data_IF_223694437357
#
_entry.id   IF_223694437357
#
_cell.length_a   1.000
_cell.length_b   1.000
_cell.length_c   1.000
_cell.angle_alpha   90.00
_cell.angle_beta   90.00
_cell.angle_gamma   90.00
#
_symmetry.space_group_name_H-M   'P 1'
#
loop_
_entity.id
_entity.type
_entity.pdbx_description
1 polymer ?
#
# COMPACT_ATOMS: atom_id res chain seq x y z
N UNK A 1 -6.85 15.69 -20.19
CA UNK A 1 -5.76 14.50 -19.70
C UNK A 1 -6.42 13.38 -18.95
N UNK A 2 -7.64 13.01 -18.82
CA UNK A 2 -8.41 12.02 -18.30
C UNK A 2 -7.64 10.46 -19.36
N UNK A 3 -7.38 10.74 -20.47
CA UNK A 3 -6.85 9.74 -21.50
C UNK A 3 -5.57 9.02 -20.95
N UNK A 4 -4.87 9.49 -20.32
CA UNK A 4 -3.35 9.22 -20.31
C UNK A 4 -3.22 8.27 -19.00
N UNK A 5 -4.27 8.47 -18.11
CA UNK A 5 -4.55 7.85 -16.56
C UNK A 5 -4.89 6.94 -16.87
N UNK A 6 -5.90 6.52 -17.36
CA UNK A 6 -6.79 5.37 -18.23
C UNK A 6 -5.47 4.31 -18.73
N UNK A 7 -4.60 5.11 -19.58
CA UNK A 7 -3.83 4.20 -20.64
C UNK A 7 -3.01 3.75 -19.62
N UNK A 8 -1.99 4.25 -18.79
CA UNK A 8 -1.45 3.71 -17.79
C UNK A 8 -1.97 2.39 -16.89
N UNK A 9 -3.15 2.55 -16.07
CA UNK A 9 -3.86 1.74 -15.29
C UNK A 9 -4.48 0.31 -16.90
N UNK A 10 -4.38 0.42 -18.38
CA UNK A 10 -4.75 -0.26 -18.84
C UNK A 10 -3.35 -0.88 -19.00
N UNK A 11 -2.48 -0.62 -19.28
CA UNK A 11 -0.90 -0.99 -19.61
C UNK A 11 -0.37 -1.73 -18.53
N UNK A 12 -0.61 -1.58 -16.88
CA UNK A 12 -0.80 -2.26 -15.72
C UNK A 12 -1.70 -3.80 -15.96
N UNK A 13 -2.36 -3.51 -16.37
CA UNK A 13 -3.63 -5.13 -16.56
C UNK A 13 -2.89 -5.66 -18.10
N UNK A 14 -2.48 -5.21 -19.08
CA UNK A 14 -1.93 -5.96 -20.11
C UNK A 14 -0.88 -6.84 -19.73
N UNK A 15 -0.25 -7.06 -19.19
CA UNK A 15 1.28 -7.58 -17.99
C UNK A 15 0.89 -8.68 -18.18
N UNK A 16 0.22 -9.42 -18.77
CA UNK A 16 -0.11 -11.02 -18.06
C UNK A 16 0.38 -11.41 -19.19
N UNK A 17 1.71 -12.24 -18.72
CA UNK A 17 2.77 -13.36 -19.17
C UNK A 17 2.29 -14.49 -18.06
N UNK A 18 1.23 -15.20 -19.05
CA UNK A 18 1.32 -17.02 -18.31
C UNK A 18 2.51 -17.20 -18.38
N UNK A 19 2.94 -17.86 -17.49
CA UNK A 19 4.05 -19.08 -17.58
C UNK A 19 4.79 -19.88 -16.04
N UNK A 20 4.67 -21.02 -16.22
CA UNK A 20 4.19 -22.66 -15.51
C UNK A 20 4.77 -22.49 -13.95
N UNK A 21 3.98 -23.32 -13.01
CA UNK A 21 4.37 -23.56 -11.73
C UNK A 21 5.41 -24.65 -11.68
N UNK A 22 5.91 -24.43 -11.11
CA UNK A 22 6.96 -25.69 -10.04
C UNK A 22 8.11 -24.46 -9.30
N UNK A 23 7.44 -24.15 -7.76
CA UNK A 23 8.23 -23.75 -7.07
C UNK A 23 7.64 -23.17 -5.66
N UNK A 24 8.75 -23.69 -4.43
CA UNK A 24 8.07 -23.25 -3.35
C UNK A 24 9.51 -22.02 -2.68
N UNK A 25 8.75 -20.77 -3.28
CA UNK A 25 9.92 -19.63 -3.23
C UNK A 25 9.65 -18.39 -1.76
N UNK A 26 8.79 -19.33 -1.00
CA UNK A 26 8.47 -18.84 0.54
C UNK A 26 6.96 -18.04 0.44
N UNK A 27 6.32 -18.81 -0.21
CA UNK A 27 4.80 -18.53 -0.37
C UNK A 27 4.59 -17.67 -1.73
N UNK A 28 5.24 -18.36 -2.52
CA UNK A 28 5.10 -17.60 -3.90
C UNK A 28 5.25 -15.87 -4.41
N UNK A 29 5.69 -15.56 -3.42
CA UNK A 29 6.20 -13.69 -3.24
C UNK A 29 7.61 -14.00 -3.99
N UNK A 30 8.56 -14.65 -4.31
CA UNK A 30 9.29 -14.52 -5.54
C UNK A 30 9.26 -15.08 -6.49
N UNK A 31 8.14 -15.53 -6.78
CA UNK A 31 7.92 -15.89 -8.41
C UNK A 31 7.31 -14.65 -8.73
N UNK A 32 7.19 -13.76 -8.65
CA UNK A 32 6.47 -12.35 -8.08
C UNK A 32 7.15 -11.07 -8.33
N UNK A 33 7.36 -10.65 -9.57
CA UNK A 33 8.25 -9.07 -9.06
C UNK A 33 7.57 -7.99 -8.96
N UNK A 34 5.96 -7.76 -9.16
CA UNK A 34 5.23 -6.35 -9.28
C UNK A 34 3.67 -7.31 -8.66
N UNK A 35 3.59 -6.28 -7.33
CA UNK A 35 2.04 -6.57 -6.27
C UNK A 35 1.24 -5.10 -6.63
N UNK A 36 0.20 -5.04 -7.25
CA UNK A 36 -0.66 -4.11 -7.27
C UNK A 36 -1.56 -4.11 -6.36
N UNK A 37 -1.82 -3.59 -5.36
CA UNK A 37 -2.72 -3.23 -3.91
C UNK A 37 -3.33 -2.27 -4.37
N UNK A 38 -4.86 -2.39 -4.33
CA UNK A 38 -6.23 -1.82 -4.10
C UNK A 38 -6.57 -2.05 -2.54
N UNK A 39 -6.62 -0.24 -2.15
CA UNK A 39 -7.44 -0.83 -0.57
C UNK A 39 -8.41 -0.18 -0.80
N UNK A 40 -9.35 -0.22 0.06
CA UNK A 40 -10.53 0.70 -0.07
C UNK A 40 -11.51 0.28 1.58
N UNK A 41 -12.06 1.66 2.13
CA UNK A 41 -12.87 1.53 3.59
C UNK A 41 -12.45 2.93 3.84
N UNK A 42 -12.53 3.10 5.67
CA UNK A 42 -12.81 3.94 6.15
C UNK A 42 -12.10 4.44 7.09
N UNK A 43 -12.45 5.26 7.99
CA UNK A 43 -11.54 5.39 9.51
C UNK A 43 -12.01 6.95 10.42
N UNK A 44 -11.16 7.20 11.09
CA UNK A 44 -11.44 8.55 12.00
C UNK A 44 -10.14 9.10 11.90
N UNK A 45 -10.60 10.42 11.17
CA UNK A 45 -9.40 12.09 11.67
C UNK A 45 -9.28 12.39 12.45
N UNK A 46 -8.74 12.34 13.34
CA UNK A 46 -8.27 13.26 14.83
C UNK A 46 -6.84 14.51 14.75
N UNK A 47 -8.47 15.57 14.55
CA UNK A 47 -7.44 17.14 14.52
C UNK A 47 -8.52 17.90 15.87
N UNK A 48 -7.33 18.93 16.01
CA UNK A 48 -7.99 19.88 17.05
C UNK A 48 -8.72 19.20 18.35
N UNK A 49 -8.73 17.80 18.59
CA UNK A 49 -9.43 17.30 19.80
C UNK A 49 -10.65 16.57 19.53
N UNK A 50 -11.23 16.99 17.95
CA UNK A 50 -11.97 16.37 17.28
C UNK A 50 -12.23 14.93 16.60
N UNK A 51 -12.76 14.29 16.37
CA UNK A 51 -12.76 12.80 15.78
C UNK A 51 -14.22 12.53 14.30
N UNK A 52 -13.67 12.38 13.39
CA UNK A 52 -14.25 12.84 12.29
C UNK A 52 -14.39 11.68 11.08
N UNK A 53 -15.16 10.60 10.80
CA UNK A 53 -15.36 9.67 10.25
C UNK A 53 -14.80 10.05 8.70
N UNK A 54 -14.20 8.69 8.26
CA UNK A 54 -13.71 9.09 6.67
C UNK A 54 -13.61 8.25 5.97
N UNK A 55 -13.45 8.09 4.82
CA UNK A 55 -13.51 7.17 3.67
C UNK A 55 -12.30 7.36 3.22
N UNK A 56 -11.62 6.39 2.99
CA UNK A 56 -9.75 6.24 2.08
C UNK A 56 -10.40 5.10 1.33
N UNK A 57 -8.91 5.35 0.37
CA UNK A 57 -9.09 4.33 -0.99
C UNK A 57 -7.49 4.69 -1.22
N UNK A 58 -6.91 3.50 -1.24
CA UNK A 58 -5.19 3.88 -2.13
C UNK A 58 -5.05 2.89 -2.79
N UNK A 59 -3.78 2.96 -3.89
CA UNK A 59 -3.10 2.45 -4.84
C UNK A 59 -1.90 2.26 -4.62
N UNK A 60 -1.19 0.67 -4.15
CA UNK A 60 0.41 0.70 -4.30
C UNK A 60 0.80 -0.08 -4.83
N UNK A 61 1.69 0.28 -5.66
CA UNK A 61 2.63 -0.67 -6.68
C UNK A 61 3.88 -0.81 -5.71
N UNK A 62 3.91 -2.03 -5.34
CA UNK A 62 5.44 -3.05 -4.68
C UNK A 62 5.94 -3.94 -5.71
N UNK A 63 7.53 -3.43 -5.79
CA UNK A 63 8.61 -4.00 -6.51
C UNK A 63 8.93 -5.58 -5.07
N UNK A 64 8.78 -6.78 -5.62
CA UNK A 64 9.11 -7.74 -4.75
C UNK A 64 8.36 -8.09 -3.24
N UNK A 65 6.92 -6.86 -3.31
CA UNK A 65 6.34 -6.90 -2.50
C UNK A 65 7.06 -6.13 -1.08
N UNK A 66 7.79 -5.43 -1.41
CA UNK A 66 9.44 -4.66 -0.40
C UNK A 66 8.87 -2.89 -0.48
N UNK A 67 8.81 -2.71 -1.58
CA UNK A 67 8.73 -1.31 -1.96
C UNK A 67 8.29 -0.64 -3.14
N UNK A 68 7.53 0.50 -3.01
CA UNK A 68 7.13 1.63 -4.07
C UNK A 68 6.22 2.46 -3.91
N UNK A 69 5.55 3.34 -4.71
CA UNK A 69 4.61 4.34 -5.19
C UNK A 69 3.82 3.81 -4.34
N UNK A 70 3.06 4.88 -3.49
CA UNK A 70 1.37 5.02 -2.95
C UNK A 70 0.81 5.93 -3.23
N UNK A 71 -0.31 5.95 -3.90
CA UNK A 71 -1.50 6.88 -4.37
C UNK A 71 -2.55 6.78 -3.30
N UNK A 72 -2.98 7.73 -2.00
CA UNK A 72 -3.66 7.82 -1.50
C UNK A 72 -5.04 8.86 -1.34
N UNK A 73 -6.43 8.29 -1.40
CA UNK A 73 -7.40 9.60 -1.26
C UNK A 73 -7.86 9.13 -0.14
N UNK A 74 -8.05 10.42 0.76
CA UNK A 74 -8.75 10.50 1.64
C UNK A 74 -10.36 11.62 1.69
N UNK A 75 -11.55 11.08 2.05
CA UNK A 75 -12.59 11.58 1.61
C UNK A 75 -13.49 12.48 3.64
N UNK A 76 -13.46 13.02 3.53
CA UNK A 76 -14.31 13.37 4.83
C UNK A 76 -16.39 13.14 4.83
N UNK A 77 -16.69 12.17 5.56
CA UNK A 77 -18.11 11.44 5.06
C UNK A 77 -18.96 12.52 5.88
N UNK A 78 -18.82 13.47 6.37
CA UNK A 78 -19.68 14.28 7.05
C UNK A 78 -19.95 15.42 5.87
N UNK A 79 -20.06 15.01 4.72
CA UNK A 79 -21.08 15.89 4.54
C UNK A 79 -20.04 17.50 4.02
N UNK A 80 -19.19 18.26 4.95
CA UNK A 80 -18.17 18.88 4.93
C UNK A 80 -17.27 19.42 3.51
N UNK A 81 -17.74 19.68 2.34
CA UNK A 81 -16.90 20.31 1.48
C UNK A 81 -15.30 20.86 2.12
N UNK A 82 -14.57 20.16 1.76
CA UNK A 82 -12.77 21.17 2.04
C UNK A 82 -12.08 20.39 2.94
N UNK A 83 -12.50 18.96 3.24
CA UNK A 83 -11.51 18.22 4.65
C UNK A 83 -11.22 16.91 3.60
N UNK A 84 -10.80 16.87 2.35
CA UNK A 84 -10.15 15.44 1.57
C UNK A 84 -9.06 16.49 1.31
N UNK A 85 -7.64 14.71 1.10
CA UNK A 85 -6.30 14.90 1.00
C UNK A 85 -6.27 13.95 -0.29
N UNK A 86 -5.07 14.23 -1.40
CA UNK A 86 -4.47 13.21 -1.57
C UNK A 86 -2.99 12.74 -1.42
N UNK A 87 -2.73 11.70 -0.60
CA UNK A 87 -1.20 11.89 -0.65
C UNK A 87 -0.69 10.97 -2.18
N UNK A 88 0.41 11.26 -2.46
CA UNK A 88 1.46 10.38 -3.02
C UNK A 88 2.92 10.39 -2.42
N UNK A 89 3.14 8.67 -2.71
CA UNK A 89 4.63 9.27 -1.80
C UNK A 89 5.16 7.78 -2.22
N UNK A 90 5.78 7.08 -1.07
CA UNK A 90 6.17 5.59 -1.34
C UNK A 90 6.05 5.23 0.26
N UNK A 91 5.39 3.50 -0.33
CA UNK A 91 5.45 2.06 1.26
C UNK A 91 6.97 1.53 1.12
N UNK A 92 7.51 1.63 1.82
CA UNK A 92 8.79 0.21 2.55
C UNK A 92 7.87 -0.62 3.60
N UNK A 93 8.36 -1.89 3.03
CA UNK A 93 8.53 -3.22 4.03
C UNK A 93 9.85 -3.49 4.78
N UNK A 94 9.90 -3.29 6.01
CA UNK A 94 11.28 -3.64 6.34
C UNK A 94 11.62 -4.55 6.47
N UNK A 95 10.75 -5.37 7.34
CA UNK A 95 11.08 -6.72 7.64
C UNK A 95 10.77 -8.02 6.66
N UNK A 96 10.11 -7.90 5.65
CA UNK A 96 10.14 -9.03 4.83
C UNK A 96 11.57 -9.49 4.20
N UNK A 97 12.59 -8.18 3.79
CA UNK A 97 14.05 -8.51 3.02
C UNK A 97 14.39 -9.02 4.36
N UNK A 98 14.40 -8.46 5.22
CA UNK A 98 15.38 -8.82 6.64
C UNK A 98 14.88 -10.36 7.28
N UNK A 99 13.30 -10.67 7.37
CA UNK A 99 13.42 -11.87 7.54
C UNK A 99 14.06 -13.16 6.73
N UNK A 100 13.74 -12.64 5.61
CA UNK A 100 14.48 -13.91 4.40
C UNK A 100 15.64 -13.98 4.43
N UNK A 101 16.54 -12.78 4.25
CA UNK A 101 18.23 -12.42 4.08
C UNK A 101 18.52 -13.19 5.92
N UNK A 102 17.72 -13.81 6.74
CA UNK A 102 18.02 -13.93 8.00
C UNK A 102 17.84 -15.60 7.75
N UNK A 103 17.03 -15.94 7.26
CA UNK A 103 16.65 -17.48 7.18
C UNK A 103 15.53 -17.10 8.90
N UNK A 104 14.86 -15.92 8.91
CA UNK A 104 13.82 -16.53 10.18
C UNK A 104 12.44 -16.86 9.85
N UNK A 105 12.25 -17.02 9.06
CA UNK A 105 10.89 -17.73 8.57
C UNK A 105 10.36 -18.81 9.66
N UNK A 106 9.38 -18.41 10.18
CA UNK A 106 8.64 -19.54 11.33
C UNK A 106 8.86 -20.52 10.27
N UNK A 107 7.87 -21.05 9.26
CA UNK A 107 7.60 -21.83 8.70
C UNK A 107 5.76 -21.59 8.62
N UNK A 108 4.97 -21.28 9.44
CA UNK A 108 4.03 -20.43 9.40
C UNK A 108 3.50 -19.28 8.71
N UNK A 109 2.79 -19.60 7.38
CA UNK A 109 2.57 -18.60 6.21
C UNK A 109 1.68 -17.60 7.13
N UNK A 110 0.63 -17.84 8.20
CA UNK A 110 -0.07 -16.51 8.95
C UNK A 110 0.42 -15.38 8.98
N UNK A 111 1.54 -16.10 9.60
CA UNK A 111 2.51 -15.46 10.95
C UNK A 111 3.65 -14.22 10.25
N UNK A 112 4.01 -15.43 9.49
CA UNK A 112 5.06 -14.30 8.21
C UNK A 112 4.89 -13.56 7.91
N UNK A 113 3.45 -13.82 6.89
CA UNK A 113 2.98 -12.56 5.98
C UNK A 113 2.75 -11.45 7.39
N UNK A 114 2.01 -11.82 8.21
CA UNK A 114 1.65 -10.97 8.84
C UNK A 114 2.76 -9.90 9.17
N UNK A 115 3.89 -10.35 9.86
CA UNK A 115 5.10 -9.95 10.59
C UNK A 115 5.92 -9.37 9.58
N UNK A 116 5.76 -9.48 7.94
CA UNK A 116 6.21 -9.15 7.23
C UNK A 116 5.38 -7.55 6.42
N UNK A 117 4.01 -7.87 7.01
CA UNK A 117 3.45 -6.91 6.25
C UNK A 117 3.66 -5.47 7.07
N UNK A 118 4.31 -4.89 7.93
CA UNK A 118 4.28 -3.68 8.37
C UNK A 118 4.95 -3.03 7.03
N UNK A 119 4.24 -1.56 7.04
CA UNK A 119 4.79 -1.35 6.27
C UNK A 119 5.06 0.19 7.15
N UNK A 120 5.61 0.82 6.21
CA UNK A 120 6.41 2.64 6.38
C UNK A 120 5.86 3.34 5.45
N UNK A 121 5.19 4.45 5.61
CA UNK A 121 4.58 5.30 4.38
C UNK A 121 5.63 6.75 4.56
N UNK A 122 6.12 7.22 3.44
CA UNK A 122 6.11 8.60 3.42
C UNK A 122 5.61 9.25 1.88
N UNK A 123 5.27 10.85 2.10
CA UNK A 123 4.81 11.21 0.97
C UNK A 123 4.57 12.54 1.18
N UNK A 124 4.27 13.04 -0.47
CA UNK A 124 3.18 14.64 0.10
C UNK A 124 1.51 14.59 0.18
N UNK A 125 1.38 15.40 1.27
CA UNK A 125 -0.79 15.26 1.30
C UNK A 125 -0.74 16.56 0.51
N UNK A 126 -1.06 16.47 -0.46
CA UNK A 126 -2.18 17.74 -1.38
C UNK A 126 -3.46 17.74 -0.88
N UNK A 127 -3.95 19.26 -0.75
CA UNK A 127 -5.16 19.53 -0.69
C UNK A 127 -6.10 20.31 -1.27
N UNK A 128 -6.48 19.47 -2.98
CA UNK A 128 -6.84 19.85 -3.96
C UNK A 128 -8.73 20.61 -3.54
N UNK A 129 -8.88 20.01 -2.10
CA UNK A 129 -11.07 20.53 -1.79
C UNK A 129 -10.78 21.59 -1.45
N UNK A 130 -9.88 21.80 -0.68
CA UNK A 130 -9.50 23.55 0.02
C UNK A 130 -10.15 24.57 -0.89
N UNK A 131 -10.30 25.49 -0.04
CA UNK A 131 -9.67 27.02 -0.92
C UNK A 131 -9.05 27.08 -1.17
N UNK A 132 -7.50 26.74 -0.74
CA UNK A 132 -6.29 27.45 -1.23
C UNK A 132 -5.82 26.15 -1.00
N UNK A 133 -4.74 25.69 -2.71
CA UNK A 133 -4.64 24.44 -2.54
C UNK A 133 -3.07 24.79 -1.75
N UNK A 134 -3.53 23.43 -0.54
CA UNK A 134 -2.03 23.12 0.55
C UNK A 134 -1.10 21.73 -0.03
N UNK A 135 -0.09 21.70 0.74
CA UNK A 135 0.75 20.68 0.82
C UNK A 135 1.21 20.64 2.12
N UNK A 136 1.28 19.12 2.48
CA UNK A 136 1.57 18.81 3.65
C UNK A 136 2.62 17.63 3.56
N UNK A 137 3.75 17.27 4.78
CA UNK A 137 4.32 15.45 4.98
C UNK A 137 3.33 14.77 5.80
N UNK A 138 3.15 13.61 4.83
CA UNK A 138 2.44 12.44 5.11
C UNK A 138 3.41 11.72 5.81
N UNK A 139 3.34 11.10 7.11
CA UNK A 139 4.15 9.77 7.30
C UNK A 139 3.35 8.73 8.00
N UNK A 140 3.22 7.57 7.32
CA UNK A 140 1.95 6.63 7.92
C UNK A 140 2.77 5.18 8.42
N UNK A 141 2.03 4.30 8.99
CA UNK A 141 2.59 2.77 9.47
C UNK A 141 1.54 2.27 9.42
N UNK A 142 1.88 0.68 8.84
CA UNK A 142 0.57 0.02 8.36
C UNK A 142 0.97 -1.44 8.93
N UNK A 143 -0.26 -2.31 8.94
CA UNK A 143 -0.21 -3.50 8.85
C UNK A 143 -1.27 -4.58 8.17
N UNK A 144 -1.01 -5.75 7.23
CA UNK A 144 -1.77 -6.11 6.97
C UNK A 144 -2.05 -7.77 7.59
N UNK A 145 -3.48 -7.57 8.28
CA UNK A 145 -4.37 -9.05 8.56
C UNK A 145 -4.58 -9.91 7.05
N UNK A 146 -3.65 -11.34 7.09
CA UNK A 146 -3.82 -11.92 5.87
C UNK A 146 -5.70 -12.07 5.96
N UNK A 147 -6.42 -12.01 5.19
CA UNK A 147 -7.52 -12.78 5.05
C UNK A 147 -7.93 -13.91 4.17
N UNK A 148 -7.46 -14.19 3.13
CA UNK A 148 -7.20 -14.93 1.95
C UNK A 148 -5.79 -15.09 1.80
N UNK A 149 -5.15 -16.34 1.60
CA UNK A 149 -4.13 -16.75 1.51
C UNK A 149 -3.35 -16.85 0.65
N UNK A 150 -2.22 -16.24 0.09
CA UNK A 150 -1.59 -16.69 -1.33
C UNK A 150 -1.65 -17.91 -1.48
N UNK A 151 -1.11 -19.44 -0.70
CA UNK A 151 -1.28 -20.62 -0.98
C UNK A 151 -2.81 -21.14 -1.65
N UNK A 152 -3.33 -20.00 -0.94
CA UNK A 152 -5.02 -20.70 -1.66
C UNK A 152 -5.66 -20.07 -2.44
N UNK A 153 -4.82 -19.30 -3.19
CA UNK A 153 -5.05 -18.38 -4.73
C UNK A 153 -4.22 -18.94 -6.17
N UNK A 154 -4.48 -18.83 -7.09
CA UNK A 154 -3.89 -18.99 -8.01
C UNK A 154 -3.63 -18.10 -9.38
N UNK A 155 -2.71 -17.80 -9.86
CA UNK A 155 -2.66 -16.98 -10.92
C UNK A 155 -2.09 -15.50 -10.26
N UNK A 156 -3.30 -14.36 -11.08
CA UNK A 156 -2.93 -13.40 -11.19
C UNK A 156 -3.25 -12.53 -9.64
N UNK A 157 -4.82 -12.89 -9.30
CA UNK A 157 -4.98 -13.16 -7.53
C UNK A 157 -4.20 -13.50 -6.77
N UNK A 158 -3.77 -12.22 -5.77
CA UNK A 158 -2.49 -12.99 -5.27
C UNK A 158 -3.11 -12.89 -3.62
N UNK A 159 -3.87 -12.11 -2.94
CA UNK A 159 -4.85 -12.22 -1.57
C UNK A 159 -5.81 -11.11 -1.52
N UNK A 160 -6.56 -11.39 -0.65
CA UNK A 160 -7.37 -10.25 0.60
C UNK A 160 -6.80 -9.95 1.92
N UNK A 161 -6.63 -9.06 2.25
CA UNK A 161 -6.25 -8.94 3.71
C UNK A 161 -6.85 -7.43 4.37
N UNK A 162 -6.79 -7.36 5.43
CA UNK A 162 -7.46 -6.08 6.16
C UNK A 162 -6.19 -5.35 7.11
N UNK A 163 -5.99 -4.20 6.23
CA UNK A 163 -5.31 -3.46 6.17
C UNK A 163 -5.33 -2.33 7.15
N UNK A 164 -4.33 -2.38 8.13
CA UNK A 164 -5.25 -1.35 9.65
C UNK A 164 -3.86 -0.60 9.16
N UNK A 165 -4.13 0.79 9.31
CA UNK A 165 -3.06 1.97 9.06
C UNK A 165 -3.15 3.39 9.92
N UNK A 166 -2.00 3.58 10.64
CA UNK A 166 -2.41 5.14 10.99
C UNK A 166 -1.30 6.43 10.15
N UNK A 167 -2.04 7.59 10.38
CA UNK A 167 -0.79 8.46 9.21
C UNK A 167 -1.10 9.64 9.77
N UNK A 168 0.00 10.20 10.14
CA UNK A 168 -0.06 11.73 10.33
C UNK A 168 0.30 12.51 9.03
N UNK A 169 -0.78 13.76 8.88
CA UNK A 169 -0.36 14.57 7.80
C UNK A 169 0.39 16.09 9.31
N UNK A 170 1.34 16.74 8.62
CA UNK A 170 1.52 17.44 8.88
C UNK A 170 1.79 19.06 7.93
N UNK A 171 0.44 19.88 8.55
CA UNK A 171 0.30 20.82 7.33
C UNK A 171 0.42 22.19 8.39
N UNK A 172 1.90 22.66 8.69
CA UNK A 172 2.20 23.53 9.38
C UNK A 172 3.19 24.37 8.24
N UNK A 173 2.48 26.14 8.64
CA UNK A 173 3.09 26.67 7.88
C UNK A 173 4.65 27.14 7.38
N UNK A 174 5.43 26.53 8.19
CA UNK A 174 6.78 25.99 7.90
C UNK A 174 7.04 26.08 6.69
N UNK A 175 5.91 25.14 5.79
CA UNK A 175 5.82 24.83 4.36
C UNK A 175 5.58 26.06 3.54
N UNK A 176 6.02 26.18 2.66
CA UNK A 176 5.75 27.94 1.89
C UNK A 176 4.51 27.59 1.19
N UNK A 177 4.03 26.62 1.20
CA UNK A 177 2.56 26.31 0.47
C UNK A 177 1.81 25.95 0.67
N UNK A 178 1.43 26.20 2.50
CA UNK A 178 0.27 25.79 3.01
C UNK A 178 -0.87 26.74 3.18
N UNK A 179 -1.98 26.68 3.41
CA UNK A 179 -3.05 27.85 3.80
C UNK A 179 -2.62 28.58 5.12
N UNK A 180 -3.09 29.48 5.52
CA UNK A 180 -2.69 30.30 6.98
C UNK A 180 -3.55 29.29 8.51
N UNK A 181 -4.06 28.01 8.07
CA UNK A 181 -4.57 27.49 9.36
C UNK A 181 -3.88 26.12 9.38
N UNK A 182 -3.12 25.65 10.24
CA UNK A 182 -2.72 24.30 10.98
C UNK A 182 -3.94 23.08 10.32
N UNK A 183 -3.25 22.11 9.73
CA UNK A 183 -3.97 21.02 9.29
C UNK A 183 -3.36 19.95 9.68
N UNK A 184 -3.07 19.61 10.73
CA UNK A 184 -1.73 18.71 10.92
C UNK A 184 -3.12 17.95 11.75
N UNK A 185 -3.15 16.78 11.22
CA UNK A 185 -4.11 15.45 11.53
C UNK A 185 -3.63 14.08 11.47
N UNK A 186 -4.28 13.54 12.15
CA UNK A 186 -4.13 12.05 12.48
C UNK A 186 -4.62 11.05 12.14
N UNK A 187 -4.89 10.10 11.07
CA UNK A 187 -5.58 9.47 10.14
C UNK A 187 -5.33 7.24 10.69
N UNK A 188 -6.75 7.43 11.23
CA UNK A 188 -6.37 5.78 11.77
C UNK A 188 -7.69 5.24 10.91
N UNK A 189 -6.79 4.43 10.04
CA UNK A 189 -7.84 3.57 9.03
C UNK A 189 -7.85 1.89 9.06
N UNK A 190 -8.80 1.52 8.72
CA UNK A 190 -9.28 0.23 8.24
C UNK A 190 -9.73 0.08 7.03
N UNK A 191 -9.19 -0.82 6.00
CA UNK A 191 -9.27 -0.89 4.93
C UNK A 191 -9.03 -2.21 4.37
N UNK A 192 -10.08 -2.78 3.73
CA UNK A 192 -9.75 -3.91 2.71
C UNK A 192 -9.26 -4.10 1.41
N UNK A 193 -7.99 -5.02 1.15
CA UNK A 193 -6.87 -5.10 0.70
C UNK A 193 -7.36 -5.92 -0.24
N UNK A 194 -6.93 -5.99 -1.44
CA UNK A 194 -7.03 -6.72 -2.72
C UNK A 194 -5.49 -6.60 -3.29
N UNK A 195 -5.07 -7.70 -3.62
CA UNK A 195 -3.60 -7.52 -4.66
C UNK A 195 -3.92 -8.48 -5.71
N UNK A 196 -3.16 -8.19 -6.59
CA UNK A 196 -2.78 -9.17 -7.99
C UNK A 196 -1.85 -8.41 -8.32
N UNK A 197 -0.74 -9.77 -8.83
CA UNK A 197 0.99 -9.97 -8.86
C UNK A 197 0.94 -10.31 -10.33
N UNK A 198 2.02 -9.86 -11.39
CA UNK A 198 2.71 -10.32 -11.72
C UNK A 198 4.27 -10.36 -12.05
N UNK A 199 4.68 -11.34 -12.71
CA UNK A 199 6.57 -12.09 -13.02
C UNK A 199 6.58 -10.37 -14.60
N UNK A 200 7.54 -10.09 -13.66
CA UNK A 200 8.19 -9.05 -14.85
C UNK A 200 10.17 -9.17 -14.94
N UNK A 201 10.37 -10.84 -14.71
CA UNK A 201 11.68 -11.02 -14.99
C UNK A 201 12.47 -10.45 -14.49
N UNK A 202 12.62 -9.66 -12.96
CA UNK A 202 12.97 -8.58 -12.00
C UNK A 202 13.63 -10.22 -11.26
N UNK A 203 13.41 -11.19 -10.41
CA UNK A 203 13.86 -12.43 -9.70
C UNK A 203 14.50 -13.52 -10.55
N UNK A 204 15.01 -13.00 -12.49
CA UNK A 204 15.31 -13.91 -12.92
C UNK A 204 16.92 -14.47 -12.41
N UNK A 205 17.58 -13.76 -12.10
CA UNK A 205 18.66 -14.11 -11.08
C UNK A 205 18.79 -15.14 -10.00
N UNK A 206 17.85 -15.53 -9.39
CA UNK A 206 17.58 -16.86 -8.54
C UNK A 206 18.26 -17.96 -9.30
N UNK A 207 19.30 -18.49 -8.63
CA UNK A 207 19.54 -20.05 -9.23
C UNK A 207 18.71 -21.07 -8.59
N UNK A 208 18.01 -22.17 -9.63
CA UNK A 208 17.20 -22.80 -9.76
C UNK A 208 17.62 -23.43 -8.03
N UNK A 209 16.62 -23.68 -7.48
CA UNK A 209 16.51 -24.55 -6.33
C UNK A 209 15.90 -26.20 -6.62
N UNK A 210 16.81 -27.12 -6.27
CA UNK A 210 16.61 -28.75 -6.32
C UNK A 210 15.54 -28.69 -4.80
N UNK A 211 14.52 -29.89 -4.46
CA UNK A 211 14.23 -30.42 -3.41
C UNK A 211 15.07 -31.66 -3.38
N UNK A 212 15.16 -31.82 -2.07
CA UNK A 212 15.94 -32.53 -1.22
C UNK A 212 14.54 -33.38 -1.17
N UNK A 213 14.30 -34.06 -1.56
CA UNK A 213 12.87 -35.20 -1.28
C UNK A 213 13.20 -35.92 -0.02
#
# INVERSE_FOLDING_TARGET
MTRSLLALALVALAATTAAADDGDGLYDRFDRDLTLAMNVGGGVVLAGGDARPTLAADLRLRVIDTAGPVVAMRYGSDGRTGHGHVLVGVELRPFFPALFLLDLSTGNEWVDLFVQSFGIELGAALFPFDDDFGVGLGVGLSIELPLLMPSRTSGTFQSIALRLAARRIDGTPSFRATPDQDRSEWTLMATLSFALSARAGIADWEPVRYRLD
#
